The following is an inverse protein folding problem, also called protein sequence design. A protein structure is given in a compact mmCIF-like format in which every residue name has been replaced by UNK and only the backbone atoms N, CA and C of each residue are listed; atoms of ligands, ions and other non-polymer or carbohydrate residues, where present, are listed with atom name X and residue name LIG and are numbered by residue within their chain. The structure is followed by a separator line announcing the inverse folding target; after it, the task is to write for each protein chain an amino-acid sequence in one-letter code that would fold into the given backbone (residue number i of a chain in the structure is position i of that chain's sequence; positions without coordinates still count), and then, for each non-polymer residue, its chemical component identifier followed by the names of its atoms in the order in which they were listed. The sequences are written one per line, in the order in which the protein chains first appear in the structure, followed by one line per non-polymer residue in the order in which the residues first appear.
data_IF_072062592384
#
_entry.id   IF_072062592384
#
_cell.length_a   1.000
_cell.length_b   1.000
_cell.length_c   1.000
_cell.angle_alpha   90.00
_cell.angle_beta   90.00
_cell.angle_gamma   90.00
#
_symmetry.space_group_name_H-M   'P 1'
#
loop_
_entity.id
_entity.type
_entity.pdbx_description
1 polymer ?
#
# COMPACT_ATOMS: atom_id res chain seq x y z
N UNK A 1 5.09 29.17 3.33
CA UNK A 1 5.60 27.76 3.05
C UNK A 1 4.44 26.31 3.25
N UNK A 2 3.80 26.55 4.72
CA UNK A 2 3.12 25.61 4.38
C UNK A 2 2.26 24.95 3.09
N UNK A 3 1.35 25.66 2.92
CA UNK A 3 0.74 25.75 1.73
C UNK A 3 1.64 25.09 0.35
N UNK A 4 3.04 25.40 0.68
CA UNK A 4 4.07 25.01 -0.87
C UNK A 4 4.46 24.04 -0.27
N UNK A 5 4.53 22.97 0.62
CA UNK A 5 4.97 21.86 1.20
C UNK A 5 4.23 20.66 0.74
N UNK A 6 2.65 21.20 1.21
CA UNK A 6 1.28 20.01 0.62
C UNK A 6 1.32 19.75 -0.54
N UNK A 7 1.16 20.96 -1.50
CA UNK A 7 1.66 21.36 -3.18
C UNK A 7 2.36 20.57 -3.47
N UNK A 8 3.89 20.50 -3.07
CA UNK A 8 4.78 19.59 -3.17
C UNK A 8 4.55 18.09 -3.23
N UNK A 9 3.88 17.65 -2.20
CA UNK A 9 3.43 16.05 -1.61
C UNK A 9 2.16 15.79 -2.90
N UNK A 10 1.38 16.81 -2.95
CA UNK A 10 0.28 16.63 -3.88
C UNK A 10 0.52 16.26 -5.32
N UNK A 11 1.18 16.98 -5.96
CA UNK A 11 1.53 16.88 -7.02
C UNK A 11 2.63 15.84 -7.62
N UNK A 12 3.25 15.07 -5.84
CA UNK A 12 4.21 14.13 -6.38
C UNK A 12 4.47 13.17 -4.73
N UNK A 13 3.93 12.70 -4.64
CA UNK A 13 3.43 11.56 -3.38
C UNK A 13 4.68 11.43 -2.90
N UNK A 14 5.74 10.89 -3.84
CA UNK A 14 7.17 10.12 -3.93
C UNK A 14 8.08 10.86 -3.44
N UNK A 15 7.65 12.54 -3.33
CA UNK A 15 9.22 13.41 -3.57
C UNK A 15 9.40 13.32 -1.64
N UNK A 16 10.81 13.71 -1.62
CA UNK A 16 11.28 13.24 -0.64
C UNK A 16 11.47 14.52 0.16
N UNK A 17 11.43 14.63 2.04
CA UNK A 17 11.56 15.73 2.87
C UNK A 17 12.68 16.52 2.71
N UNK A 18 13.65 15.72 2.16
CA UNK A 18 14.58 16.29 1.66
C UNK A 18 15.00 17.41 0.45
N UNK A 19 14.12 17.03 -0.19
CA UNK A 19 14.23 17.58 -1.49
C UNK A 19 13.25 18.99 -1.63
N UNK A 20 12.18 18.32 -0.86
CA UNK A 20 10.81 19.94 -0.34
C UNK A 20 11.43 20.87 0.34
N UNK A 21 12.47 20.32 1.20
CA UNK A 21 13.16 21.65 2.17
C UNK A 21 14.06 22.29 1.08
N UNK A 22 14.69 21.58 -0.02
CA UNK A 22 15.69 22.46 -0.45
C UNK A 22 15.15 23.19 -1.75
N UNK A 23 14.09 23.13 -2.59
CA UNK A 23 13.35 23.49 -3.30
C UNK A 23 12.50 24.35 -2.73
N UNK A 24 12.00 24.37 -1.18
CA UNK A 24 10.96 25.54 -0.45
C UNK A 24 11.98 26.37 0.35
N UNK A 25 13.48 26.09 0.21
CA UNK A 25 14.56 26.61 1.16
C UNK A 25 13.98 26.63 2.73
N UNK A 26 13.48 25.86 3.26
CA UNK A 26 12.72 25.89 4.55
C UNK A 26 13.76 24.79 5.34
N UNK A 27 13.49 24.11 6.43
CA UNK A 27 14.55 22.97 7.28
C UNK A 27 13.55 21.89 7.27
N UNK A 28 14.26 21.06 7.02
CA UNK A 28 13.99 19.74 7.38
C UNK A 28 12.67 19.32 8.22
N UNK A 29 13.31 19.91 9.70
CA UNK A 29 12.60 19.77 10.79
C UNK A 29 11.24 20.36 10.80
N UNK A 30 11.45 21.78 9.55
CA UNK A 30 9.89 22.38 9.51
C UNK A 30 8.94 21.72 8.35
N UNK A 31 9.39 21.34 7.65
CA UNK A 31 8.70 20.33 6.50
C UNK A 31 8.00 18.88 7.14
N UNK A 32 8.87 18.43 7.92
CA UNK A 32 8.05 17.42 9.07
C UNK A 32 7.31 17.90 9.58
N UNK A 33 7.32 18.73 10.58
CA UNK A 33 6.07 19.71 11.73
C UNK A 33 5.06 19.57 10.62
N UNK A 34 5.14 20.35 9.49
CA UNK A 34 3.51 20.87 8.77
C UNK A 34 3.30 19.66 8.26
N UNK A 35 3.68 18.11 7.59
CA UNK A 35 3.67 16.77 6.78
C UNK A 35 2.51 16.63 8.36
N UNK A 36 3.44 16.25 9.59
CA UNK A 36 2.30 15.94 10.45
C UNK A 36 1.07 16.71 11.01
N UNK A 37 1.54 18.02 11.24
CA UNK A 37 0.10 18.82 11.24
C UNK A 37 -0.98 18.71 10.32
N UNK A 38 -0.71 18.40 8.73
CA UNK A 38 -1.59 17.78 7.70
C UNK A 38 -1.95 16.57 7.65
N UNK A 39 -1.44 15.77 8.85
CA UNK A 39 -2.01 14.24 8.67
C UNK A 39 -1.20 13.73 7.70
N UNK A 40 -0.03 13.86 7.14
CA UNK A 40 0.62 12.73 5.78
C UNK A 40 1.06 11.82 6.80
N UNK A 41 1.27 10.73 6.30
CA UNK A 41 1.92 9.86 6.42
C UNK A 41 2.83 9.07 5.49
N UNK A 42 4.13 8.60 5.98
CA UNK A 42 4.70 7.64 4.88
C UNK A 42 4.17 6.09 4.23
N UNK A 43 3.91 6.32 2.68
CA UNK A 43 3.31 5.83 2.30
C UNK A 43 4.30 4.23 2.12
N UNK A 44 3.90 2.92 2.32
CA UNK A 44 4.73 1.92 1.92
C UNK A 44 4.45 1.23 1.22
N UNK A 45 5.51 1.02 -0.09
CA UNK A 45 4.82 0.09 -1.25
C UNK A 45 5.04 -0.91 -1.11
N UNK A 46 3.77 -1.75 -1.21
CA UNK A 46 3.35 -3.02 -1.33
C UNK A 46 3.19 -3.70 -2.43
N UNK A 47 4.06 -4.31 -2.97
CA UNK A 47 4.28 -4.81 -3.74
C UNK A 47 3.31 -6.14 -3.96
N UNK A 48 2.02 -5.50 -4.94
CA UNK A 48 1.17 -6.95 -4.94
C UNK A 48 1.46 -7.05 -6.16
N UNK A 49 0.43 -8.77 -6.48
CA UNK A 49 0.75 -8.91 -7.70
C UNK A 49 -0.38 -8.16 -8.83
N UNK A 50 0.39 -8.25 -10.39
CA UNK A 50 -0.09 -7.21 -10.83
C UNK A 50 -1.41 -8.07 -11.80
N UNK A 51 -2.05 -7.34 -11.57
CA UNK A 51 -3.69 -7.50 -12.21
C UNK A 51 -3.88 -7.41 -13.81
N UNK A 52 -4.51 -8.59 -14.34
CA UNK A 52 -4.87 -7.91 -16.09
C UNK A 52 -6.21 -7.86 -16.11
N UNK A 53 -6.33 -7.43 -17.01
CA UNK A 53 -8.45 -6.84 -17.23
C UNK A 53 -9.30 -8.09 -17.25
N UNK A 54 -8.86 -8.93 -17.00
CA UNK A 54 -9.73 -10.30 -17.01
C UNK A 54 -9.69 -10.72 -15.33
N UNK A 55 -8.79 -10.32 -14.59
CA UNK A 55 -8.90 -10.80 -13.19
C UNK A 55 -10.17 -9.39 -12.28
N UNK A 56 -10.02 -8.77 -12.70
CA UNK A 56 -11.22 -7.94 -12.15
C UNK A 56 -12.40 -8.39 -12.09
N UNK A 57 -13.04 -8.87 -13.43
CA UNK A 57 -14.77 -9.42 -13.50
C UNK A 57 -14.09 -11.17 -12.36
N UNK A 58 -13.15 -12.08 -12.58
CA UNK A 58 -13.24 -12.86 -12.18
C UNK A 58 -12.82 -12.89 -10.63
N UNK A 59 -12.38 -11.88 -10.12
CA UNK A 59 -12.15 -11.66 -8.75
C UNK A 59 -13.77 -11.25 -7.94
N UNK A 60 -14.66 -10.37 -8.80
CA UNK A 60 -15.73 -9.51 -8.43
C UNK A 60 -16.57 -10.83 -8.49
N UNK A 61 -16.71 -11.67 -9.51
CA UNK A 61 -17.99 -13.11 -9.65
C UNK A 61 -16.96 -13.82 -8.35
N UNK A 62 -15.97 -14.01 -7.98
CA UNK A 62 -15.68 -14.80 -6.64
C UNK A 62 -16.56 -14.15 -5.14
N UNK A 63 -16.25 -12.83 -5.48
CA UNK A 63 -16.63 -12.18 -4.05
C UNK A 63 -18.50 -12.44 -4.34
N UNK A 64 -18.89 -12.05 -5.21
CA UNK A 64 -20.55 -12.44 -5.51
C UNK A 64 -20.33 -13.47 -5.22
N UNK A 65 -19.98 -15.07 -5.33
CA UNK A 65 -20.45 -16.21 -5.21
C UNK A 65 -20.14 -16.43 -3.85
N UNK A 66 -19.28 -15.55 -3.15
CA UNK A 66 -18.73 -16.43 -1.50
C UNK A 66 -19.75 -15.59 -0.73
N UNK A 67 -20.31 -14.50 -0.87
CA UNK A 67 -21.19 -13.38 -0.63
C UNK A 67 -23.17 -14.44 -0.61
N UNK A 68 -22.77 -14.64 -1.71
CA UNK A 68 -24.17 -15.53 -1.99
C UNK A 68 -24.23 -17.06 -1.08
N UNK A 69 -23.02 -17.85 -0.70
CA UNK A 69 -22.76 -19.09 0.27
C UNK A 69 -23.14 -18.41 1.10
N UNK A 70 -22.45 -17.14 1.85
CA UNK A 70 -22.89 -17.06 3.31
C UNK A 70 -24.11 -16.75 3.78
N UNK A 71 -24.79 -15.96 2.77
CA UNK A 71 -26.19 -15.26 2.93
C UNK A 71 -26.82 -16.99 2.70
N UNK A 72 -27.00 -18.38 1.98
CA UNK A 72 -27.57 -19.26 2.00
C UNK A 72 -26.84 -20.16 3.48
N UNK A 73 -26.20 -20.19 3.74
CA UNK A 73 -25.73 -21.08 4.80
C UNK A 73 -24.59 -20.28 5.71
N UNK A 74 -24.93 -19.71 6.89
CA UNK A 74 -24.68 -18.80 7.95
C UNK A 74 -22.85 -19.81 8.27
N UNK A 75 -22.85 -21.40 8.37
CA UNK A 75 -21.57 -21.62 8.79
C UNK A 75 -21.12 -22.34 7.54
N UNK A 76 -21.12 -21.61 6.39
CA UNK A 76 -20.50 -21.81 5.48
C UNK A 76 -18.64 -21.50 5.53
N UNK A 77 -18.25 -20.61 6.26
CA UNK A 77 -16.69 -20.68 6.39
C UNK A 77 -16.08 -21.71 7.20
N UNK A 78 -17.22 -22.62 7.90
CA UNK A 78 -16.61 -23.45 8.96
C UNK A 78 -15.98 -24.29 7.98
N UNK A 79 -16.31 -24.81 6.59
CA UNK A 79 -16.05 -26.01 5.92
C UNK A 79 -15.37 -25.49 4.77
N UNK A 80 -14.59 -24.86 4.60
CA UNK A 80 -13.79 -23.85 3.82
C UNK A 80 -12.59 -23.78 4.57
N UNK A 81 -11.46 -24.67 4.03
CA UNK A 81 -10.34 -24.35 4.22
C UNK A 81 -9.41 -24.31 3.46
N UNK A 82 -8.54 -23.10 3.39
CA UNK A 82 -8.08 -22.39 2.96
C UNK A 82 -6.12 -22.49 2.96
N UNK A 83 -5.56 -23.21 1.85
CA UNK A 83 -4.18 -23.38 2.00
C UNK A 83 -3.24 -22.89 1.23
N UNK A 84 -1.84 -22.26 1.30
CA UNK A 84 -1.12 -21.89 0.19
C UNK A 84 0.17 -22.49 0.31
N UNK A 85 1.00 -22.33 -0.61
CA UNK A 85 2.30 -23.40 -0.33
C UNK A 85 3.51 -21.67 -0.64
N UNK A 86 4.42 -22.27 0.59
CA UNK A 86 5.70 -21.38 0.55
C UNK A 86 6.57 -21.79 0.42
N UNK A 87 7.19 -20.90 -0.66
CA UNK A 87 8.74 -21.59 -1.20
C UNK A 87 9.87 -21.04 -0.33
N UNK A 88 10.63 -21.51 0.28
CA UNK A 88 11.74 -21.22 1.26
C UNK A 88 13.11 -21.37 0.58
N UNK A 89 13.83 -20.68 0.48
CA UNK A 89 15.33 -20.31 -0.50
C UNK A 89 16.78 -20.13 0.45
N UNK A 90 17.71 -20.97 0.61
CA UNK A 90 18.67 -20.83 1.62
C UNK A 90 19.67 -19.91 0.50
N UNK A 91 19.76 -19.67 -0.67
CA UNK A 91 20.89 -18.96 -1.35
C UNK A 91 20.48 -17.47 -1.57
N UNK A 92 20.05 -16.96 -0.43
CA UNK A 92 20.65 -15.30 -0.14
C UNK A 92 19.51 -14.99 -0.97
N UNK A 93 18.68 -14.97 -1.69
CA UNK A 93 17.29 -14.15 -2.25
C UNK A 93 17.43 -13.24 -1.20
N UNK A 94 16.96 -11.98 -1.60
CA UNK A 94 17.10 -11.12 -1.02
C UNK A 94 15.71 -10.85 0.21
N UNK A 95 15.40 -10.93 1.09
CA UNK A 95 14.20 -10.61 1.57
C UNK A 95 13.76 -9.47 1.42
N UNK A 96 12.51 -9.37 0.58
CA UNK A 96 11.52 -8.11 0.48
C UNK A 96 11.39 -7.30 1.30
N UNK A 97 11.16 -7.97 2.68
CA UNK A 97 11.07 -6.69 3.68
C UNK A 97 12.01 -5.68 4.16
N UNK A 98 13.45 -6.18 3.75
CA UNK A 98 14.06 -5.50 3.74
C UNK A 98 14.34 -4.19 2.79
N UNK A 99 13.45 -4.42 1.67
CA UNK A 99 13.38 -3.02 0.70
C UNK A 99 12.75 -2.28 1.67
N UNK A 100 13.20 -0.96 1.82
CA UNK A 100 13.02 0.70 2.09
C UNK A 100 13.10 1.57 0.74
N UNK A 101 12.12 1.97 0.48
CA UNK A 101 11.77 3.11 -1.02
C UNK A 101 11.69 4.37 -0.50
#
# INVERSE_FOLDING_TARGET
NEIRVIEAVDNNPHVSQRQISREIEISQSSVLRILKSERFHPYHVILVQALNEADYEKRIRFCHFMRDKMNQQLDFLRFVMFSDEAKFCNNGAVNRHNSHY
#
